data_IF_030170886475
#
_entry.id   IF_030170886475
#
_cell.length_a   1.000
_cell.length_b   1.000
_cell.length_c   1.000
_cell.angle_alpha   90.00
_cell.angle_beta   90.00
_cell.angle_gamma   90.00
#
_symmetry.space_group_name_H-M   'P 1'
#
loop_
_entity.id
_entity.type
_entity.pdbx_description
1 polymer ?
#
# COMPACT_ATOMS: atom_id res chain seq x y z
N UNK A 1 -25.19 -31.76 16.73
CA UNK A 1 -24.79 -30.37 15.87
C UNK A 1 -23.58 -30.14 15.76
N UNK A 2 -22.79 -30.34 14.63
CA UNK A 2 -21.65 -29.49 15.35
C UNK A 2 -21.54 -28.39 13.90
N UNK A 3 -21.25 -27.01 14.57
CA UNK A 3 -21.00 -25.75 13.91
C UNK A 3 -20.23 -25.87 13.07
N UNK A 4 -20.48 -26.24 11.50
CA UNK A 4 -20.11 -25.22 10.51
C UNK A 4 -19.32 -24.12 10.65
N UNK A 5 -18.06 -24.11 10.99
CA UNK A 5 -17.03 -23.31 10.68
C UNK A 5 -17.04 -23.01 9.12
N UNK A 6 -18.01 -21.83 8.51
CA UNK A 6 -17.67 -21.88 6.64
C UNK A 6 -16.60 -20.87 6.73
N UNK A 7 -15.39 -21.40 6.58
CA UNK A 7 -13.93 -21.04 6.28
C UNK A 7 -14.70 -19.93 5.17
N UNK A 8 -14.64 -18.58 5.65
CA UNK A 8 -14.44 -17.51 4.39
C UNK A 8 -13.08 -17.70 3.63
N UNK A 9 -13.40 -18.18 2.22
CA UNK A 9 -12.43 -18.45 1.31
C UNK A 9 -11.69 -16.76 0.83
N UNK A 10 -10.80 -16.50 1.75
CA UNK A 10 -10.26 -15.38 1.42
C UNK A 10 -9.69 -15.40 -0.18
N UNK A 11 -9.97 -14.68 -0.69
CA UNK A 11 -9.47 -14.53 -2.26
C UNK A 11 -7.55 -14.21 -1.90
N UNK A 12 -6.90 -14.92 -2.67
CA UNK A 12 -4.98 -15.02 -1.88
C UNK A 12 -4.28 -14.49 -3.45
N UNK A 13 -3.66 -13.51 -3.31
CA UNK A 13 -2.98 -13.12 -4.24
C UNK A 13 -1.25 -13.15 -3.81
N UNK A 14 0.10 -13.39 -4.66
CA UNK A 14 1.23 -13.76 -4.38
C UNK A 14 1.48 -12.01 -4.88
N UNK A 15 2.04 -11.19 -4.09
CA UNK A 15 2.36 -10.06 -4.30
C UNK A 15 4.02 -10.20 -5.38
N UNK A 16 4.44 -8.60 -5.06
CA UNK A 16 5.74 -8.83 -6.10
C UNK A 16 7.05 -7.94 -5.29
N UNK A 17 8.15 -8.12 -5.63
CA UNK A 17 9.51 -7.83 -5.07
C UNK A 17 10.46 -7.18 -6.29
N UNK A 18 10.05 -6.00 -6.84
CA UNK A 18 10.57 -5.32 -8.03
C UNK A 18 11.06 -4.02 -7.22
N UNK A 19 10.19 -3.50 -6.23
CA UNK A 19 10.74 -2.07 -5.82
C UNK A 19 10.65 -1.07 -6.92
N UNK A 20 12.05 -0.08 -6.87
CA UNK A 20 11.15 1.02 -7.96
C UNK A 20 11.75 -0.17 -9.28
N UNK A 21 12.03 -0.58 -9.42
CA UNK A 21 12.09 -1.26 -10.83
C UNK A 21 10.99 -1.51 -12.01
N UNK A 22 11.17 -0.89 -12.80
CA UNK A 22 9.91 -0.74 -13.46
C UNK A 22 9.46 -1.54 -15.25
N UNK A 23 8.54 -1.81 -15.50
CA UNK A 23 8.66 -2.23 -17.30
C UNK A 23 8.86 -1.18 -17.49
N UNK A 24 9.88 -1.14 -19.26
CA UNK A 24 9.65 0.27 -20.21
C UNK A 24 8.55 0.52 -20.49
N UNK A 25 7.43 -0.78 -21.07
CA UNK A 25 6.31 -0.37 -21.59
C UNK A 25 5.20 0.01 -19.88
N UNK A 26 4.77 1.29 -19.82
CA UNK A 26 3.44 2.00 -18.53
C UNK A 26 2.45 0.84 -18.54
N UNK A 27 1.46 0.36 -20.06
CA UNK A 27 0.68 0.11 -19.94
C UNK A 27 0.97 -1.46 -19.73
N UNK A 28 1.69 -2.33 -20.18
CA UNK A 28 2.14 -3.69 -19.61
C UNK A 28 2.13 -3.63 -18.11
N UNK A 29 2.97 -2.97 -17.49
CA UNK A 29 3.17 -2.36 -15.79
C UNK A 29 2.21 -2.42 -15.16
N UNK A 30 0.59 -1.28 -15.64
CA UNK A 30 -0.82 -1.51 -15.69
C UNK A 30 -1.53 -2.40 -15.64
N UNK A 31 -1.20 -3.08 -16.97
CA UNK A 31 -1.83 -4.37 -17.29
C UNK A 31 -1.49 -5.67 -16.15
N UNK A 32 -0.31 -5.94 -15.67
CA UNK A 32 0.79 -6.60 -15.16
C UNK A 32 -0.35 -6.43 -13.70
N UNK A 33 0.23 -5.07 -13.04
CA UNK A 33 -0.39 -4.69 -11.44
C UNK A 33 -2.42 -5.41 -11.18
N UNK A 34 -3.07 -5.04 -12.38
CA UNK A 34 -4.62 -5.35 -12.50
C UNK A 34 -4.58 -6.97 -12.55
N UNK A 35 -4.07 -7.71 -13.26
CA UNK A 35 -4.05 -8.92 -13.55
C UNK A 35 -3.07 -9.39 -12.07
N UNK A 36 -2.64 -9.05 -11.28
CA UNK A 36 -1.99 -10.11 -10.11
C UNK A 36 -3.17 -9.56 -8.68
N UNK A 37 -3.58 -8.09 -8.42
CA UNK A 37 -4.46 -7.78 -7.35
C UNK A 37 -6.26 -7.90 -7.66
N UNK A 38 -6.65 -7.89 -8.89
CA UNK A 38 -7.66 -7.85 -9.24
C UNK A 38 -8.41 -9.08 -8.49
N UNK A 39 -9.90 -8.82 -7.54
CA UNK A 39 -10.59 -9.73 -6.65
C UNK A 39 -9.16 -9.92 -5.60
N UNK A 40 -8.17 -9.79 -5.62
CA UNK A 40 -7.56 -10.08 -4.13
C UNK A 40 -8.06 -9.49 -2.80
N UNK A 41 -7.83 -9.98 -2.03
CA UNK A 41 -8.46 -9.88 -0.67
C UNK A 41 -7.38 -9.70 0.30
N UNK A 42 -6.48 -10.86 0.34
CA UNK A 42 -5.30 -10.97 0.96
C UNK A 42 -4.27 -10.95 -0.16
N UNK A 43 -2.93 -10.27 -0.01
CA UNK A 43 -1.79 -10.60 -0.57
C UNK A 43 -0.38 -10.88 0.35
N UNK A 44 -0.15 -11.63 -0.51
CA UNK A 44 1.10 -12.56 0.34
C UNK A 44 2.20 -12.44 -0.81
N UNK A 45 3.14 -11.36 0.58
CA UNK A 45 4.14 -10.60 0.23
C UNK A 45 3.90 -9.14 -0.08
N UNK A 46 4.51 -8.25 -0.86
CA UNK A 46 4.41 -7.00 -0.65
C UNK A 46 3.60 -6.38 -1.21
N UNK A 47 2.93 -5.44 -1.49
CA UNK A 47 1.73 -4.28 -2.72
C UNK A 47 2.70 -3.63 -3.00
N UNK A 48 3.40 -3.50 -4.21
CA UNK A 48 4.17 -2.76 -5.29
C UNK A 48 3.33 -1.78 -5.84
N UNK A 49 2.72 -0.27 -6.14
CA UNK A 49 2.14 0.26 -7.18
C UNK A 49 3.25 1.44 -7.83
N UNK A 50 3.81 1.27 -8.57
CA UNK A 50 4.66 1.81 -9.30
C UNK A 50 4.44 2.27 -10.64
N UNK A 51 5.10 3.34 -10.73
CA UNK A 51 4.58 4.29 -11.87
C UNK A 51 3.37 3.95 -13.07
N UNK A 52 2.26 3.99 -12.38
CA UNK A 52 0.87 3.77 -12.77
C UNK A 52 0.59 5.75 -13.27
N UNK A 53 0.19 5.59 -14.14
CA UNK A 53 -0.51 6.94 -15.09
C UNK A 53 -1.94 7.45 -14.64
N UNK A 54 -1.65 8.37 -14.77
CA UNK A 54 -3.23 9.64 -14.39
C UNK A 54 -4.41 8.73 -14.68
N UNK A 55 -4.55 8.59 -15.73
CA UNK A 55 -5.55 7.51 -16.18
C UNK A 55 -6.24 6.23 -15.87
N UNK A 56 -5.05 6.00 -14.96
CA UNK A 56 -5.10 4.54 -14.95
C UNK A 56 -6.75 4.27 -13.75
N UNK A 57 -7.32 3.22 -13.99
CA UNK A 57 -8.53 2.86 -12.47
C UNK A 57 -7.74 1.73 -11.80
N UNK A 58 -7.72 2.08 -10.46
CA UNK A 58 -7.58 1.57 -9.31
C UNK A 58 -8.19 0.98 -8.94
N UNK A 59 -9.95 1.32 -8.89
CA UNK A 59 -10.56 0.20 -8.10
C UNK A 59 -10.71 -0.78 -7.69
N UNK A 60 -9.89 -1.39 -8.09
CA UNK A 60 -9.76 -2.84 -7.95
C UNK A 60 -9.00 -3.61 -7.00
N UNK A 61 -8.08 -2.04 -6.44
CA UNK A 61 -7.14 -2.41 -5.13
C UNK A 61 -8.26 -2.28 -3.91
N UNK A 62 -9.10 -1.81 -4.32
CA UNK A 62 -10.65 -1.92 -3.04
C UNK A 62 -10.73 -3.00 -2.17
N UNK A 63 -10.99 -4.21 -2.83
CA UNK A 63 -10.67 -5.54 -2.27
C UNK A 63 -9.84 -6.06 -1.40
N UNK A 64 -8.65 -5.55 -1.13
CA UNK A 64 -7.73 -5.51 -0.82
C UNK A 64 -7.81 -5.05 0.92
N UNK A 65 -7.74 -6.27 1.75
CA UNK A 65 -7.87 -6.06 3.08
C UNK A 65 -6.69 -6.35 4.29
N UNK A 66 -5.45 -6.91 3.50
CA UNK A 66 -4.36 -7.73 4.11
C UNK A 66 -2.73 -7.81 3.04
N UNK A 67 -1.92 -7.29 3.84
CA UNK A 67 -0.68 -6.86 3.08
C UNK A 67 0.24 -8.25 4.48
N UNK A 68 0.93 -9.05 3.98
CA UNK A 68 1.94 -9.45 4.96
C UNK A 68 2.86 -8.93 5.02
N UNK A 69 3.32 -8.76 3.91
CA UNK A 69 5.03 -7.93 3.26
C UNK A 69 4.77 -5.97 3.84
N UNK A 70 5.07 -5.65 2.89
CA UNK A 70 5.18 -4.06 2.84
C UNK A 70 4.30 -3.62 1.92
N UNK A 71 3.85 -2.02 2.01
CA UNK A 71 3.10 -1.45 1.09
C UNK A 71 4.32 -0.47 0.13
N UNK A 72 4.44 -0.60 -0.96
CA UNK A 72 5.10 0.47 -1.74
C UNK A 72 4.12 1.45 -3.12
N UNK A 73 4.08 2.25 -2.25
CA UNK A 73 3.66 3.17 -3.66
C UNK A 73 4.04 4.63 -3.84
N UNK A 74 4.72 5.02 -5.24
CA UNK A 74 6.16 5.75 -5.57
C UNK A 74 5.75 6.07 -7.05
N UNK A 75 6.23 6.64 -7.54
CA UNK A 75 6.65 7.55 -8.57
C UNK A 75 5.20 7.22 -9.69
N UNK A 76 4.42 7.69 -9.10
CA UNK A 76 2.50 7.47 -9.58
C UNK A 76 2.19 9.11 -9.92
N UNK A 77 1.14 8.73 -10.85
CA UNK A 77 0.59 10.10 -11.10
C UNK A 77 -0.79 10.25 -11.12
N UNK A 78 -1.51 8.96 -10.69
CA UNK A 78 -2.44 9.69 -10.29
C UNK A 78 -3.23 10.76 -9.16
N UNK A 79 -4.52 10.66 -8.56
CA UNK A 79 -4.86 11.33 -7.50
C UNK A 79 -4.99 10.63 -6.37
N UNK A 80 -5.66 9.56 -6.46
CA UNK A 80 -6.17 9.07 -5.31
C UNK A 80 -6.20 7.50 -5.21
N UNK A 81 -5.35 6.79 -3.89
CA UNK A 81 -5.14 6.03 -3.98
C UNK A 81 -6.63 5.18 -2.93
N UNK A 82 -7.35 3.77 -3.74
CA UNK A 82 -8.32 3.58 -3.14
C UNK A 82 -8.24 1.89 -2.36
N UNK A 83 -7.14 2.18 -1.37
CA UNK A 83 -7.19 0.82 -0.22
C UNK A 83 -8.16 1.19 1.25
N UNK A 84 -9.27 1.52 0.92
CA UNK A 84 -10.33 1.67 1.88
C UNK A 84 -10.64 0.67 2.47
N UNK A 85 -10.73 -0.56 2.22
CA UNK A 85 -10.61 -1.51 2.85
C UNK A 85 -9.27 -2.59 3.52
N UNK A 86 -8.48 -1.62 3.39
CA UNK A 86 -7.46 -2.12 3.66
C UNK A 86 -6.91 -2.08 5.53
N UNK A 87 -7.46 -2.93 5.73
CA UNK A 87 -6.86 -2.78 7.38
C UNK A 87 -5.66 -3.56 8.02
N UNK A 88 -4.58 -4.04 7.85
CA UNK A 88 -3.46 -4.59 8.24
C UNK A 88 -2.41 -4.92 6.98
N UNK A 89 -1.67 -4.13 7.29
CA UNK A 89 0.08 -3.98 6.94
C UNK A 89 0.24 -5.43 7.96
N UNK A 90 1.08 -6.66 7.91
CA UNK A 90 1.93 -7.15 8.92
C UNK A 90 3.55 -6.85 9.03
N UNK A 91 4.37 -6.46 7.58
CA UNK A 91 5.72 -5.98 8.19
C UNK A 91 6.12 -7.13 7.86
N UNK A 92 5.83 -8.41 7.52
CA UNK A 92 7.01 -9.40 7.79
C UNK A 92 8.12 -9.12 7.04
N UNK A 93 8.25 -8.11 5.58
CA UNK A 93 9.49 -7.64 4.91
C UNK A 93 8.94 -6.25 5.28
N UNK A 94 10.18 -5.85 5.24
CA UNK A 94 9.77 -3.60 5.29
C UNK A 94 11.04 -3.69 3.81
N UNK A 95 10.08 -2.23 3.13
CA UNK A 95 10.89 -1.49 2.10
C UNK A 95 12.36 -1.32 2.85
N UNK A 96 13.42 -1.41 2.33
CA UNK A 96 14.97 -0.62 2.70
C UNK A 96 15.03 -1.41 4.08
N UNK A 97 14.58 -2.47 4.54
CA UNK A 97 14.51 -3.02 5.51
C UNK A 97 14.05 -1.66 6.87
N UNK A 98 13.57 -0.89 6.51
CA UNK A 98 12.89 -0.21 7.49
C UNK A 98 11.55 0.35 7.54
N UNK A 99 10.96 0.54 6.48
CA UNK A 99 9.45 0.55 6.25
C UNK A 99 7.97 -0.16 6.02
N UNK A 100 7.27 -0.06 6.55
CA UNK A 100 6.26 -1.13 6.08
C UNK A 100 4.98 -0.72 5.25
N UNK A 101 5.15 0.63 5.36
CA UNK A 101 4.82 1.46 4.08
C UNK A 101 5.10 2.61 3.74
N UNK A 102 5.60 2.60 2.66
CA UNK A 102 6.35 3.65 2.08
C UNK A 102 5.81 4.46 0.79
N UNK A 103 5.55 5.24 0.68
CA UNK A 103 4.91 6.48 -0.10
C UNK A 103 5.66 7.70 -0.28
N UNK A 104 5.99 7.92 -1.27
CA UNK A 104 7.22 9.07 -2.08
C UNK A 104 7.08 9.09 -2.97
N UNK A 105 7.47 10.13 -4.08
CA UNK A 105 7.42 10.51 -5.18
C UNK A 105 6.40 10.49 -5.95
N UNK A 106 5.30 10.87 -5.83
CA UNK A 106 4.47 10.38 -6.71
C UNK A 106 3.20 12.11 -6.64
N UNK A 107 4.16 12.56 -7.55
CA UNK A 107 3.62 13.52 -8.63
C UNK A 107 4.71 13.61 -10.09
N UNK A 108 4.23 14.48 -10.88
CA UNK A 108 4.86 14.64 -11.97
C UNK A 108 5.76 16.20 -11.82
N UNK A 109 6.78 16.43 -12.35
CA UNK A 109 8.35 17.62 -12.19
C UNK A 109 7.04 19.10 -12.43
N UNK A 110 6.30 18.62 -13.31
CA UNK A 110 5.44 20.01 -13.81
C UNK A 110 4.58 20.46 -12.66
N UNK A 111 4.37 19.51 -11.37
CA UNK A 111 2.99 19.77 -10.76
C UNK A 111 1.88 19.73 -10.52
N UNK A 112 1.48 19.20 -11.99
CA UNK A 112 0.02 19.65 -12.33
C UNK A 112 -1.00 18.27 -11.73
N UNK A 113 -0.46 17.01 -11.75
CA UNK A 113 -0.78 15.58 -11.12
C UNK A 113 0.30 14.80 -10.12
N UNK A 114 -0.19 14.30 -10.02
CA UNK A 114 0.01 13.77 -8.21
C UNK A 114 -0.75 13.33 -7.45
N UNK A 115 -0.16 12.46 -6.43
CA UNK A 115 -1.38 12.22 -5.00
C UNK A 115 -1.89 12.98 -4.45
N UNK A 116 -3.35 13.08 -4.36
CA UNK A 116 -4.07 14.32 -3.42
C UNK A 116 -4.53 13.58 -2.22
N UNK A 117 -4.92 12.33 -2.42
CA UNK A 117 -5.88 12.07 -1.55
C UNK A 117 -5.33 9.99 -1.25
N UNK A 118 -5.11 9.95 -0.04
CA UNK A 118 -5.23 8.07 0.24
C UNK A 118 -6.25 7.91 1.21
N UNK A 119 -6.99 6.42 0.45
CA UNK A 119 -7.92 5.84 1.06
C UNK A 119 -7.79 5.06 2.27
N UNK A 120 -6.67 5.02 2.99
CA UNK A 120 -5.90 4.51 4.21
C UNK A 120 -7.04 4.69 5.75
N UNK A 121 -8.47 4.34 5.08
CA UNK A 121 -9.34 5.11 6.19
C UNK A 121 -8.79 3.89 7.88
N UNK A 122 -8.92 2.70 7.53
CA UNK A 122 -9.33 1.70 8.25
C UNK A 122 -8.03 0.93 8.48
N UNK A 123 -7.19 1.34 8.27
CA UNK A 123 -5.44 0.76 8.26
C UNK A 123 -4.95 0.81 9.75
N UNK A 124 -4.35 -0.43 10.03
CA UNK A 124 -3.44 -0.24 11.23
C UNK A 124 -2.60 -0.71 10.77
N UNK A 125 -0.84 -0.96 10.98
CA UNK A 125 0.01 -1.48 10.99
C UNK A 125 0.41 -2.06 11.99
N UNK A 126 0.90 -3.31 11.96
CA UNK A 126 1.46 -4.33 12.93
C UNK A 126 2.72 -4.36 13.03
N UNK A 127 3.08 -3.81 14.31
CA UNK A 127 4.56 -3.85 14.24
C UNK A 127 5.15 -5.60 14.46
N UNK A 128 5.87 -6.07 13.71
CA UNK A 128 6.77 -7.56 14.30
C UNK A 128 7.85 -7.03 15.50
N UNK A 129 7.37 -7.78 16.34
CA UNK A 129 7.80 -8.00 17.39
C UNK A 129 9.87 -8.00 17.51
N UNK A 130 10.23 -8.74 16.45
CA UNK A 130 11.60 -8.97 16.22
C UNK A 130 12.86 -7.61 15.91
N UNK A 131 12.78 -6.83 16.60
CA UNK A 131 13.44 -5.38 16.56
C UNK A 131 13.19 -3.81 17.17
N UNK A 132 13.10 -4.19 18.26
CA UNK A 132 13.96 -2.65 19.46
C UNK A 132 12.83 -2.01 19.32
N UNK A 133 12.53 -0.64 20.07
CA UNK A 133 12.29 0.19 20.54
C UNK A 133 12.33 1.09 19.55
N UNK A 134 11.72 1.45 18.19
CA UNK A 134 11.73 2.62 17.06
C UNK A 134 10.14 2.83 17.10
N UNK A 135 9.98 3.80 17.60
CA UNK A 135 8.27 4.46 17.32
C UNK A 135 7.92 3.80 15.57
N UNK A 136 6.76 3.29 15.59
CA UNK A 136 5.80 2.59 14.55
C UNK A 136 5.98 3.95 13.15
N UNK A 137 5.65 5.61 13.65
CA UNK A 137 6.01 6.63 12.52
C UNK A 137 7.70 6.24 11.63
N UNK A 138 8.56 5.80 12.30
CA UNK A 138 9.54 5.44 11.71
C UNK A 138 9.70 4.06 10.88
N UNK A 139 8.77 3.51 10.86
CA UNK A 139 8.44 2.47 9.87
C UNK A 139 7.53 2.72 8.59
N UNK A 140 7.81 4.23 8.28
CA UNK A 140 6.66 5.04 7.50
C UNK A 140 7.91 6.06 6.47
N UNK A 141 7.32 6.44 5.24
CA UNK A 141 7.91 7.25 4.36
C UNK A 141 7.07 7.60 3.87
N UNK A 142 6.60 8.75 4.36
CA UNK A 142 5.12 9.72 3.57
C UNK A 142 6.66 10.94 3.00
N UNK A 143 6.58 11.25 2.22
CA UNK A 143 7.11 12.25 1.13
C UNK A 143 5.96 12.42 -0.13
N UNK A 144 4.79 13.42 -0.09
CA UNK A 144 4.25 13.53 -0.67
C UNK A 144 3.45 15.35 -0.67
N UNK A 145 4.71 16.16 -1.41
CA UNK A 145 4.15 17.84 -0.82
C UNK A 145 3.04 17.92 -1.17
N UNK A 146 2.02 17.31 -2.12
CA UNK A 146 0.75 17.88 -2.62
C UNK A 146 -0.30 17.41 -1.80
N UNK A 147 -0.08 16.36 -0.69
CA UNK A 147 -0.97 16.08 0.33
C UNK A 147 -1.22 16.92 1.60
N UNK A 148 -1.84 18.19 1.95
CA UNK A 148 -2.08 18.91 2.95
C UNK A 148 -2.50 18.71 4.26
N UNK A 149 -2.64 17.14 3.84
CA UNK A 149 -2.85 16.06 5.30
C UNK A 149 -1.53 15.26 5.11
N UNK A 150 -0.85 15.24 4.52
CA UNK A 150 0.49 13.98 4.69
C UNK A 150 1.13 13.89 6.25
N UNK A 151 0.77 15.17 6.62
CA UNK A 151 1.69 15.22 8.51
C UNK A 151 0.32 14.96 8.86
N UNK A 152 -0.91 14.87 8.92
CA UNK A 152 -2.11 14.04 9.72
C UNK A 152 -2.21 13.00 9.53
N UNK A 153 -1.77 12.22 8.37
CA UNK A 153 -2.12 11.08 7.92
C UNK A 153 -1.10 10.35 8.20
N UNK A 154 0.53 10.74 8.45
CA UNK A 154 1.48 9.84 9.26
C UNK A 154 0.58 10.20 10.48
N UNK A 155 0.73 11.38 11.17
CA UNK A 155 0.09 11.36 12.76
C UNK A 155 -0.86 9.73 12.72
N UNK A 156 -1.91 10.27 11.98
CA UNK A 156 -2.55 9.06 12.32
C UNK A 156 -2.76 8.04 12.27
N UNK A 157 -1.70 7.39 11.51
CA UNK A 157 -0.85 6.07 10.98
C UNK A 157 -0.28 5.58 12.02
N UNK A 158 0.57 6.94 12.99
CA UNK A 158 1.37 6.83 13.55
C UNK A 158 1.01 6.80 15.72
N UNK A 159 -0.41 6.95 15.59
CA UNK A 159 -1.29 6.80 16.35
C UNK A 159 -2.38 5.46 16.88
N UNK A 160 -2.60 5.21 15.69
CA UNK A 160 -3.05 4.03 15.66
C UNK A 160 -2.76 2.71 15.70
N UNK A 161 -1.37 2.89 15.70
CA UNK A 161 -0.02 1.48 15.98
C UNK A 161 0.43 1.51 17.53
N UNK A 162 -0.16 2.92 18.11
CA UNK A 162 0.24 2.38 19.78
C UNK A 162 -0.54 2.02 20.20
N UNK A 163 -1.53 1.10 20.44
CA UNK A 163 -2.45 0.36 20.97
C UNK A 163 -2.15 -0.91 21.13
#
# INVERSE_FOLDING_TARGET
>A
MGRFCSRVRHRVCAGTENKLSTLSDLEQQYRTLRKYYENCEVVMGNLEITSIDRSRDLTFLRSIREVTGYVLVALNQFDYLPLENLRIIRGTKLYEDRYSLAIFLNYRRDGNFGLRQLGLKNLTVEASAEGVRAGLCEKLLFDVPSVASSHEVEGKLCTTAKA
#
